data_IF_676529051735
#
_entry.id   IF_676529051735
#
_cell.length_a   1.000
_cell.length_b   1.000
_cell.length_c   1.000
_cell.angle_alpha   90.00
_cell.angle_beta   90.00
_cell.angle_gamma   90.00
#
_symmetry.space_group_name_H-M   'P 1'
#
loop_
_entity.id
_entity.type
_entity.pdbx_description
1 polymer ?
#
# COMPACT_ATOMS: atom_id res chain seq x y z
N UNK A 1 -12.71 7.53 -8.46
CA UNK A 1 -13.30 5.76 -7.61
C UNK A 1 -13.43 4.90 -9.38
N UNK A 2 -14.27 5.87 -10.34
CA UNK A 2 -15.24 5.00 -11.12
C UNK A 2 -13.62 4.19 -11.81
N UNK A 3 -12.58 4.93 -12.26
CA UNK A 3 -11.51 4.22 -13.01
C UNK A 3 -10.68 3.37 -11.93
N UNK A 4 -10.68 2.64 -10.72
CA UNK A 4 -10.26 2.29 -9.90
C UNK A 4 -11.31 1.13 -9.81
N UNK A 5 -12.59 1.35 -9.53
CA UNK A 5 -13.26 -0.28 -10.27
C UNK A 5 -13.29 -0.64 -11.22
N UNK A 6 -12.80 -0.20 -12.39
CA UNK A 6 -12.71 -0.77 -13.41
C UNK A 6 -11.28 -1.41 -13.65
N UNK A 7 -10.18 -1.04 -13.24
CA UNK A 7 -8.82 -1.25 -12.96
C UNK A 7 -8.71 -2.27 -12.28
N UNK A 8 -8.99 -2.02 -11.10
CA UNK A 8 -8.91 -3.41 -9.83
C UNK A 8 -10.16 -3.37 -8.93
N UNK A 9 -11.10 -4.53 -10.36
CA UNK A 9 -12.12 -5.21 -9.42
C UNK A 9 -11.52 -6.11 -8.47
N UNK A 10 -12.99 -6.06 -7.59
CA UNK A 10 -12.97 -6.99 -6.77
C UNK A 10 -13.10 -8.71 -7.07
N UNK A 11 -11.99 -9.66 -6.66
CA UNK A 11 -11.86 -10.60 -7.52
C UNK A 11 -12.75 -11.47 -6.50
N UNK A 12 -13.74 -12.14 -6.48
CA UNK A 12 -14.52 -13.54 -5.81
C UNK A 12 -13.54 -14.46 -5.63
N UNK A 13 -13.16 -15.16 -4.70
CA UNK A 13 -12.70 -16.33 -4.51
C UNK A 13 -14.04 -17.17 -3.98
N UNK A 14 -14.00 -19.07 -4.30
CA UNK A 14 -14.99 -19.33 -3.80
C UNK A 14 -14.12 -20.42 -3.40
N UNK A 15 -14.31 -20.86 -2.22
CA UNK A 15 -13.82 -22.10 -1.28
C UNK A 15 -14.57 -23.02 -2.00
N UNK A 16 -13.61 -24.22 -1.85
CA UNK A 16 -14.26 -25.70 -2.69
C UNK A 16 -13.96 -26.80 -1.14
N UNK A 17 -13.59 -26.28 -0.23
CA UNK A 17 -13.79 -27.57 0.95
C UNK A 17 -13.97 -26.79 1.93
N UNK A 18 -15.04 -27.75 2.40
CA UNK A 18 -16.25 -27.95 3.87
C UNK A 18 -14.91 -27.85 5.49
N UNK A 19 -14.22 -27.83 5.04
CA UNK A 19 -14.04 -27.72 6.49
C UNK A 19 -12.08 -26.89 6.83
N UNK A 20 -12.82 -25.79 6.78
CA UNK A 20 -12.00 -24.35 7.14
C UNK A 20 -12.48 -23.95 8.61
N UNK A 21 -11.68 -24.04 8.77
CA UNK A 21 -11.34 -23.78 10.73
C UNK A 21 -10.31 -22.70 10.59
N UNK A 22 -9.38 -22.21 9.65
CA UNK A 22 -8.52 -21.37 9.64
C UNK A 22 -8.51 -19.96 9.02
N UNK A 23 -9.88 -19.97 8.28
CA UNK A 23 -9.99 -18.51 7.63
C UNK A 23 -10.02 -17.66 8.85
N UNK A 24 -9.77 -16.42 7.89
CA UNK A 24 -10.08 -15.44 8.45
C UNK A 24 -10.61 -14.13 7.35
N UNK A 25 -11.19 -13.34 7.77
CA UNK A 25 -12.35 -12.60 7.18
C UNK A 25 -11.71 -11.31 6.51
N UNK A 26 -10.44 -11.51 6.53
CA UNK A 26 -9.01 -10.46 5.99
C UNK A 26 -7.69 -10.57 6.12
N UNK A 27 -6.89 -10.54 5.16
CA UNK A 27 -5.60 -10.92 5.43
C UNK A 27 -4.58 -9.84 6.09
N UNK A 28 -5.07 -8.72 5.90
CA UNK A 28 -4.63 -7.40 6.98
C UNK A 28 -5.43 -6.74 7.58
N UNK A 29 -5.30 -6.54 8.55
CA UNK A 29 -6.31 -4.99 8.76
C UNK A 29 -6.41 -4.09 8.15
N UNK A 30 -7.79 -3.36 7.96
CA UNK A 30 -8.09 -2.47 7.49
C UNK A 30 -7.55 -1.50 8.52
N UNK A 31 -6.83 -0.97 8.46
CA UNK A 31 -6.46 0.40 8.86
C UNK A 31 -6.91 1.41 7.64
N UNK A 32 -8.06 2.65 8.34
CA UNK A 32 -8.56 3.90 7.62
C UNK A 32 -7.16 4.07 6.48
N UNK A 33 -6.71 3.48 5.40
CA UNK A 33 -6.36 4.04 3.90
C UNK A 33 -6.81 5.63 3.34
N UNK A 34 -6.17 6.47 3.10
CA UNK A 34 -7.37 7.70 2.34
C UNK A 34 -7.70 7.56 1.03
N UNK A 35 -8.14 7.76 0.22
CA UNK A 35 -8.90 7.29 -0.77
C UNK A 35 -7.96 7.52 -1.83
N UNK A 36 -7.26 8.61 -1.74
CA UNK A 36 -6.37 9.13 -2.66
C UNK A 36 -4.57 8.44 -2.68
N UNK A 37 -4.88 7.50 -1.66
CA UNK A 37 -3.52 6.74 -2.03
C UNK A 37 -3.87 5.09 -2.91
N UNK A 38 -2.81 4.90 -3.68
CA UNK A 38 -3.24 3.33 -4.49
C UNK A 38 -1.52 2.58 -4.21
N UNK A 39 -1.50 1.32 -4.05
CA UNK A 39 -0.17 0.85 -4.20
C UNK A 39 -0.08 0.01 -5.25
N UNK A 40 0.20 0.24 -6.43
CA UNK A 40 0.24 0.18 -7.72
C UNK A 40 1.31 -1.55 -7.80
N UNK A 41 2.10 -1.57 -7.24
CA UNK A 41 3.20 -2.48 -7.19
C UNK A 41 3.34 -3.27 -5.85
N UNK A 42 3.10 -4.18 -5.52
CA UNK A 42 3.26 -4.85 -4.34
C UNK A 42 4.24 -6.90 -5.06
N UNK A 43 5.58 -6.52 -4.97
CA UNK A 43 6.13 -7.64 -5.28
C UNK A 43 7.01 -8.65 -4.27
N UNK A 44 7.22 -9.73 -4.37
CA UNK A 44 8.06 -10.52 -3.59
C UNK A 44 9.30 -10.84 -4.69
N UNK A 45 10.06 -11.24 -3.93
CA UNK A 45 11.20 -11.41 -4.88
C UNK A 45 11.86 -10.64 -5.43
N UNK A 46 12.00 -9.43 -4.86
CA UNK A 46 12.83 -8.12 -5.32
C UNK A 46 14.64 -8.60 -5.21
N UNK A 47 15.19 -8.76 -6.36
CA UNK A 47 16.35 -8.89 -6.16
C UNK A 47 16.93 -7.56 -5.75
N UNK A 48 17.54 -7.32 -4.28
CA UNK A 48 17.96 -6.27 -4.29
C UNK A 48 19.48 -6.35 -4.60
N UNK A 49 21.10 -5.03 -4.71
CA UNK A 49 22.20 -4.88 -4.93
C UNK A 49 22.93 -5.66 -3.46
N UNK A 50 21.95 -6.05 -2.51
CA UNK A 50 22.24 -6.25 -1.62
C UNK A 50 22.50 -8.41 -1.70
N UNK A 51 21.69 -8.80 -2.93
CA UNK A 51 21.91 -10.26 -2.96
C UNK A 51 20.31 -11.12 -1.90
N UNK A 52 19.42 -9.63 -1.58
CA UNK A 52 18.50 -10.11 -0.42
C UNK A 52 17.54 -10.30 -1.65
N UNK A 53 16.37 -11.19 -0.61
CA UNK A 53 15.04 -11.70 -1.67
C UNK A 53 14.42 -11.09 -0.53
N UNK A 54 13.63 -9.69 -1.12
CA UNK A 54 13.05 -8.73 0.22
C UNK A 54 11.70 -8.54 -1.23
N UNK A 55 10.80 -8.17 -0.27
CA UNK A 55 9.22 -7.54 -0.67
C UNK A 55 9.82 -6.05 -1.11
N UNK A 56 9.15 -5.88 -2.71
CA UNK A 56 9.11 -4.51 -3.03
C UNK A 56 7.56 -3.73 -3.12
N UNK A 57 7.59 -2.72 -2.37
CA UNK A 57 6.30 -1.78 -2.40
C UNK A 57 6.05 -0.46 -3.05
N UNK A 58 5.47 -0.34 -3.78
CA UNK A 58 5.28 1.00 -4.52
C UNK A 58 4.10 1.77 -3.84
N UNK A 59 4.25 3.24 -3.82
CA UNK A 59 2.93 3.63 -2.91
C UNK A 59 2.89 5.21 -4.36
N UNK A 60 1.74 5.52 -4.41
CA UNK A 60 1.12 6.63 -5.28
C UNK A 60 0.43 6.99 -4.36
N UNK A 61 0.41 8.66 -3.98
CA UNK A 61 0.07 9.45 -4.14
C UNK A 61 -1.04 9.94 -5.14
N UNK A 62 -2.46 9.88 -5.27
CA UNK A 62 -3.20 10.72 -6.38
C UNK A 62 -3.75 11.80 -5.40
N UNK A 63 -3.41 12.71 -7.32
CA UNK A 63 -4.24 14.05 -6.70
C UNK A 63 -5.84 14.10 -7.30
N UNK A 64 -6.64 14.33 -6.23
CA UNK A 64 -8.12 14.57 -6.51
C UNK A 64 -8.74 15.97 -6.28
N UNK A 65 -9.31 15.27 -7.33
CA UNK A 65 -10.09 17.31 -7.19
C UNK A 65 -11.04 17.35 -6.76
N UNK A 66 -11.24 18.10 -5.64
CA UNK A 66 -12.46 18.30 -4.55
C UNK A 66 -13.67 19.44 -4.85
N UNK A 67 -13.51 19.70 -6.44
CA UNK A 67 -14.02 20.97 -6.32
C UNK A 67 -15.83 20.87 -6.58
N UNK A 68 -16.13 19.70 -7.18
CA UNK A 68 -17.58 19.13 -6.97
C UNK A 68 -17.46 18.47 -5.42
N UNK A 69 -16.80 18.01 -4.29
CA UNK A 69 -16.70 17.46 -3.60
C UNK A 69 -18.03 17.73 -2.58
N UNK A 70 -18.78 16.97 -2.00
CA UNK A 70 -19.47 17.48 -1.15
C UNK A 70 -19.11 17.14 0.08
N UNK A 71 -19.09 17.38 1.57
CA UNK A 71 -19.17 16.95 2.50
C UNK A 71 -19.39 15.70 3.36
N UNK A 72 -20.56 15.25 2.56
CA UNK A 72 -21.17 13.54 2.34
C UNK A 72 -20.26 12.93 2.15
N UNK A 73 -19.94 13.00 0.87
CA UNK A 73 -19.28 12.11 -0.01
C UNK A 73 -17.29 12.05 0.75
N UNK A 74 -17.16 13.17 1.44
CA UNK A 74 -15.94 13.07 2.32
C UNK A 74 -15.88 12.73 3.14
N UNK A 75 -17.11 12.31 4.21
CA UNK A 75 -16.84 11.70 4.51
C UNK A 75 -16.85 10.24 4.43
N UNK A 76 -17.29 9.66 3.63
CA UNK A 76 -17.88 8.41 2.89
C UNK A 76 -16.33 7.55 2.41
N UNK A 77 -15.49 8.75 1.80
CA UNK A 77 -14.30 8.50 1.00
C UNK A 77 -13.24 9.24 1.79
N UNK A 78 -12.77 9.74 3.14
CA UNK A 78 -12.11 10.36 3.87
C UNK A 78 -10.22 10.70 2.76
N UNK A 79 -10.15 11.30 2.45
CA UNK A 79 -8.85 11.66 2.44
C UNK A 79 -7.56 11.22 2.75
N UNK A 80 -6.59 10.92 2.72
CA UNK A 80 -5.38 10.99 3.91
C UNK A 80 -5.28 12.56 3.79
N UNK A 81 -3.98 12.55 5.39
CA UNK A 81 -3.31 13.41 5.76
C UNK A 81 -1.78 13.55 5.20
N UNK A 82 -1.72 12.88 4.15
CA UNK A 82 -0.80 12.85 3.18
C UNK A 82 1.15 12.05 3.93
N UNK A 83 0.78 11.00 5.00
CA UNK A 83 1.23 10.26 5.49
C UNK A 83 1.04 8.81 6.03
N UNK A 84 1.37 8.10 5.54
CA UNK A 84 1.48 6.22 5.69
C UNK A 84 2.28 5.59 6.43
N UNK A 85 2.20 4.75 7.12
CA UNK A 85 2.75 3.62 7.71
C UNK A 85 2.83 2.46 7.26
N UNK A 86 4.04 1.99 6.48
CA UNK A 86 4.00 0.69 5.96
C UNK A 86 3.89 -0.40 7.05
N UNK A 87 4.47 -0.36 8.36
CA UNK A 87 3.96 -1.30 9.28
C UNK A 87 2.52 -2.51 8.92
N UNK A 88 1.65 -1.70 8.45
CA UNK A 88 0.26 -1.62 8.51
C UNK A 88 -0.11 -2.73 7.10
N UNK A 89 0.69 -2.77 5.89
CA UNK A 89 0.97 -2.42 4.72
C UNK A 89 1.02 -4.11 4.43
N UNK A 90 1.81 -5.02 4.89
CA UNK A 90 2.09 -6.28 4.41
C UNK A 90 1.82 -7.19 5.66
N UNK A 91 1.59 -8.34 6.11
CA UNK A 91 1.55 -9.28 7.18
C UNK A 91 2.61 -9.76 6.85
N UNK A 92 4.20 -9.21 6.53
CA UNK A 92 5.46 -10.17 7.31
C UNK A 92 5.16 -9.02 8.58
N UNK A 93 5.52 -9.79 9.59
CA UNK A 93 5.66 -9.69 11.17
C UNK A 93 6.68 -8.61 11.34
N UNK A 94 6.63 -7.56 12.49
CA UNK A 94 7.43 -6.59 12.41
C UNK A 94 8.27 -6.08 11.33
N UNK A 95 7.74 -5.08 10.64
CA UNK A 95 8.97 -5.32 9.83
C UNK A 95 10.44 -4.05 10.52
N UNK A 96 11.75 -4.95 10.22
CA UNK A 96 12.63 -4.35 10.69
C UNK A 96 13.46 -3.36 10.30
N UNK A 97 13.90 -3.61 8.93
CA UNK A 97 14.12 -2.42 8.46
C UNK A 97 13.50 -2.09 6.90
N UNK A 98 13.12 -0.78 6.69
CA UNK A 98 12.68 -0.47 5.07
C UNK A 98 13.67 0.39 4.70
N UNK A 99 13.73 0.03 3.46
CA UNK A 99 14.58 1.09 2.79
C UNK A 99 13.98 1.45 1.68
N UNK A 100 14.21 2.86 1.70
CA UNK A 100 13.55 3.50 0.35
C UNK A 100 14.65 3.18 -0.94
N UNK A 101 13.80 2.59 -2.21
CA UNK A 101 14.38 2.09 -3.07
C UNK A 101 14.00 3.12 -4.56
N UNK A 102 15.11 2.87 -5.62
CA UNK A 102 13.97 3.50 -7.17
C UNK A 102 13.08 2.79 -7.40
N UNK A 103 12.41 3.25 -8.12
CA UNK A 103 11.03 2.47 -8.46
C UNK A 103 10.89 0.57 -9.56
N UNK A 104 12.32 1.01 -9.86
CA UNK A 104 12.79 -0.37 -10.77
C UNK A 104 13.70 -1.65 -9.14
N UNK A 105 13.51 -0.69 -7.97
CA UNK A 105 14.34 -1.48 -6.66
C UNK A 105 15.86 -1.94 -7.43
N UNK A 106 16.82 -1.58 -8.11
CA UNK A 106 18.09 -1.33 -8.63
C UNK A 106 18.85 -0.39 -7.51
N UNK A 107 18.06 0.47 -7.31
CA UNK A 107 18.55 1.54 -6.37
C UNK A 107 18.31 1.69 -5.03
N UNK A 108 18.90 1.06 -4.15
CA UNK A 108 18.50 1.77 -2.32
C UNK A 108 19.01 3.25 -2.35
N UNK A 109 18.25 3.24 -1.33
CA UNK A 109 18.83 4.71 -1.08
C UNK A 109 19.14 4.96 0.39
N UNK A 110 18.53 5.57 1.37
CA UNK A 110 18.39 5.83 2.85
C UNK A 110 16.78 4.66 3.21
N UNK A 111 17.64 3.90 4.73
CA UNK A 111 16.71 3.35 5.57
C UNK A 111 15.80 3.98 6.37
N UNK A 112 14.38 3.81 6.05
CA UNK A 112 13.31 4.81 6.56
C UNK A 112 12.93 3.92 7.99
N UNK A 113 12.57 4.90 9.08
CA UNK A 113 12.50 4.06 10.38
C UNK A 113 10.93 3.86 10.29
N UNK A 114 10.43 2.53 10.78
CA UNK A 114 9.24 2.08 10.79
C UNK A 114 8.38 2.38 11.39
N UNK A 115 8.62 3.08 12.40
CA UNK A 115 8.02 3.97 13.69
C UNK A 115 7.70 5.11 13.19
N UNK A 116 7.87 6.18 12.29
CA UNK A 116 7.87 7.10 11.72
C UNK A 116 6.49 7.19 10.14
N UNK A 117 5.66 7.94 10.32
CA UNK A 117 4.72 7.74 9.36
C UNK A 117 5.51 8.04 7.75
N UNK A 118 5.16 7.63 7.07
CA UNK A 118 6.49 8.76 5.28
C UNK A 118 5.28 9.76 4.80
N UNK A 119 5.44 11.21 4.71
CA UNK A 119 4.83 12.02 3.57
C UNK A 119 4.88 11.29 2.15
N UNK A 120 3.95 11.37 1.21
CA UNK A 120 4.14 11.39 0.29
C UNK A 120 3.18 12.75 -0.45
N UNK A 121 3.47 13.27 -0.90
CA UNK A 121 2.88 14.43 -1.61
C UNK A 121 2.43 14.04 -2.56
N UNK A 122 1.20 14.93 -2.99
CA UNK A 122 0.31 14.35 -4.46
C UNK A 122 0.24 14.39 -5.56
N UNK A 123 0.37 13.30 -6.67
CA UNK A 123 1.49 12.74 -7.90
C UNK A 123 2.87 12.11 -7.26
N UNK A 124 3.37 12.03 -6.28
CA UNK A 124 4.44 11.54 -5.84
C UNK A 124 4.39 9.61 -5.79
N UNK A 125 5.14 9.40 -6.35
CA UNK A 125 5.48 8.14 -6.17
C UNK A 125 6.76 7.62 -5.44
N UNK A 126 6.54 6.61 -4.69
CA UNK A 126 7.45 6.20 -3.59
C UNK A 126 7.78 4.68 -3.60
N UNK A 127 8.98 4.20 -3.76
CA UNK A 127 9.30 2.56 -3.69
C UNK A 127 9.87 2.41 -2.39
N UNK A 128 9.72 1.15 -2.20
CA UNK A 128 10.84 0.39 -0.60
C UNK A 128 10.39 -0.79 -0.77
N UNK A 129 11.05 -1.69 -0.25
CA UNK A 129 11.87 -2.85 -0.15
C UNK A 129 11.35 -2.90 1.55
N UNK A 130 11.13 -4.31 1.42
CA UNK A 130 10.82 -4.59 3.82
C UNK A 130 11.32 -5.80 3.13
#
# INVERSE_FOLDING_TARGET
MASQSLLNPMIRLLQANDDDTLSKSYYVPMEDFGVDYAMPLLKSNVTTPRGSSDIGIVLHRQFLDLCFSDKELLEQFPLSDGRVSIDGLVPVGRLKNISQASLSFLQLYRDVKVENPISICPMEMKAFVV
#
